data_IF_420548939337
#
_entry.id   IF_420548939337
#
_cell.length_a   1.000
_cell.length_b   1.000
_cell.length_c   1.000
_cell.angle_alpha   90.00
_cell.angle_beta   90.00
_cell.angle_gamma   90.00
#
_symmetry.space_group_name_H-M   'P 1'
#
loop_
_entity.id
_entity.type
_entity.pdbx_description
1 polymer ?
#
# COMPACT_ATOMS: atom_id res chain seq x y z
N UNK A 1 -35.19 -61.40 49.18
CA UNK A 1 -33.60 -61.80 49.37
C UNK A 1 -32.93 -60.12 48.42
N UNK A 2 -32.19 -59.93 50.03
CA UNK A 2 -31.44 -59.01 49.69
C UNK A 2 -29.74 -59.48 49.38
N UNK A 3 -28.74 -58.88 49.01
CA UNK A 3 -27.74 -58.29 49.40
C UNK A 3 -27.14 -57.10 48.60
N UNK A 4 -27.09 -56.18 49.61
CA UNK A 4 -25.57 -55.09 49.80
C UNK A 4 -24.86 -55.01 48.15
N UNK A 5 -24.28 -53.89 47.39
CA UNK A 5 -22.58 -53.70 47.84
C UNK A 5 -22.46 -51.95 47.43
N UNK A 6 -21.97 -51.52 48.66
CA UNK A 6 -21.07 -50.00 48.70
C UNK A 6 -20.20 -50.24 48.34
N UNK A 7 -19.50 -49.02 47.29
CA UNK A 7 -18.41 -48.89 46.93
C UNK A 7 -18.26 -47.26 46.75
N UNK A 8 -17.34 -46.08 47.52
CA UNK A 8 -17.25 -44.64 47.49
C UNK A 8 -16.34 -44.37 46.66
N UNK A 9 -16.63 -43.45 45.87
CA UNK A 9 -15.18 -42.61 45.25
C UNK A 9 -15.67 -41.18 44.87
N UNK A 10 -14.71 -40.36 46.00
CA UNK A 10 -13.68 -39.64 45.99
C UNK A 10 -14.13 -38.09 45.13
N UNK A 11 -14.59 -37.51 46.41
CA UNK A 11 -14.67 -35.88 46.05
C UNK A 11 -13.26 -35.11 45.82
N UNK A 12 -13.07 -34.41 44.81
CA UNK A 12 -11.86 -33.70 44.34
C UNK A 12 -12.19 -32.23 44.60
N UNK A 13 -11.35 -32.34 46.21
CA UNK A 13 -11.52 -30.75 46.57
C UNK A 13 -10.57 -30.28 45.77
N UNK A 14 -10.42 -28.76 45.14
CA UNK A 14 -9.66 -28.42 44.56
C UNK A 14 -9.09 -27.22 45.37
N UNK A 15 -7.97 -27.45 45.65
CA UNK A 15 -7.82 -26.40 47.07
C UNK A 15 -6.38 -25.21 46.09
N UNK A 16 -7.05 -24.41 45.59
CA UNK A 16 -6.28 -23.49 45.03
C UNK A 16 -5.52 -22.45 46.01
N UNK A 17 -4.48 -22.55 45.96
CA UNK A 17 -3.14 -21.84 46.57
C UNK A 17 -3.02 -20.74 46.16
N UNK A 18 -3.86 -19.50 47.20
CA UNK A 18 -3.52 -18.19 46.59
C UNK A 18 -2.11 -17.76 47.75
N UNK A 19 -1.43 -18.17 46.41
CA UNK A 19 0.27 -17.53 46.91
C UNK A 19 -0.18 -15.92 46.40
N UNK A 20 0.38 -15.26 47.60
CA UNK A 20 0.86 -13.47 46.61
C UNK A 20 1.26 -13.11 45.99
N UNK A 21 0.73 -12.58 44.72
CA UNK A 21 1.63 -12.94 43.66
C UNK A 21 2.86 -11.67 44.21
N UNK A 22 4.31 -12.29 44.48
CA UNK A 22 5.47 -11.24 44.53
C UNK A 22 5.16 -10.16 43.19
N UNK A 23 4.76 -9.04 43.99
CA UNK A 23 4.90 -7.85 42.91
C UNK A 23 6.39 -7.52 41.94
N UNK A 24 6.22 -7.95 40.95
CA UNK A 24 7.21 -8.08 39.84
C UNK A 24 7.92 -6.66 40.48
N UNK A 25 9.30 -6.80 40.81
CA UNK A 25 10.49 -5.48 40.73
C UNK A 25 10.04 -4.83 39.31
N UNK A 26 9.26 -3.64 39.40
CA UNK A 26 9.34 -3.10 38.22
C UNK A 26 10.58 -2.68 37.63
N UNK A 27 11.13 -2.92 36.80
CA UNK A 27 12.87 -2.73 36.39
C UNK A 27 12.82 -1.35 36.37
N UNK A 28 13.77 -0.79 37.38
CA UNK A 28 14.19 0.53 37.43
C UNK A 28 14.75 1.18 36.13
N UNK A 29 14.81 2.28 35.74
CA UNK A 29 15.36 3.04 34.30
C UNK A 29 15.71 4.39 34.60
N UNK A 30 17.27 4.73 33.85
CA UNK A 30 17.49 6.29 34.10
C UNK A 30 16.37 7.34 33.63
N UNK A 31 16.41 8.41 34.39
CA UNK A 31 15.65 9.46 33.45
C UNK A 31 16.87 10.61 33.61
N UNK A 32 16.92 12.13 32.27
CA UNK A 32 17.75 13.01 32.41
C UNK A 32 16.43 14.01 32.36
N UNK A 33 17.27 15.08 33.17
CA UNK A 33 16.65 16.44 33.15
C UNK A 33 17.05 17.08 32.00
N UNK A 34 15.79 17.43 30.73
CA UNK A 34 16.18 18.17 29.72
C UNK A 34 15.86 19.34 29.78
N UNK A 35 15.13 19.95 30.55
CA UNK A 35 15.39 21.69 30.18
C UNK A 35 16.47 22.35 31.03
N UNK A 36 17.13 23.21 30.16
CA UNK A 36 17.97 23.92 30.71
C UNK A 36 17.82 24.74 31.93
N UNK A 37 16.42 25.42 32.46
CA UNK A 37 16.41 25.80 33.21
C UNK A 37 16.33 24.95 34.73
N UNK A 38 16.84 23.52 34.53
CA UNK A 38 16.38 22.86 35.49
C UNK A 38 14.93 22.32 35.73
N UNK A 39 14.80 21.18 36.59
CA UNK A 39 13.17 20.58 36.74
C UNK A 39 13.25 20.72 38.41
N UNK A 40 12.03 21.06 38.62
CA UNK A 40 11.50 20.68 40.44
C UNK A 40 11.28 19.46 40.87
N UNK A 41 11.85 19.11 41.50
CA UNK A 41 11.89 17.81 42.62
C UNK A 41 10.52 18.10 43.14
N UNK A 42 9.62 17.29 43.52
CA UNK A 42 8.44 17.60 44.10
C UNK A 42 8.44 16.41 44.88
N UNK A 43 7.42 16.16 46.13
CA UNK A 43 7.29 15.61 47.55
C UNK A 43 6.07 14.94 46.73
N UNK A 44 5.12 15.32 45.58
CA UNK A 44 3.94 14.26 45.13
C UNK A 44 3.87 15.33 43.73
N UNK A 45 2.90 14.31 43.18
CA UNK A 45 3.37 14.09 41.30
C UNK A 45 2.00 15.57 41.08
N UNK A 46 2.39 16.83 41.33
CA UNK A 46 1.80 18.00 41.64
C UNK A 46 2.34 19.48 40.67
N UNK A 47 1.72 20.04 40.28
CA UNK A 47 2.43 21.33 39.57
C UNK A 47 1.39 22.75 40.26
N UNK A 48 0.38 22.58 41.02
CA UNK A 48 -0.45 22.96 41.49
C UNK A 48 -0.43 24.01 42.51
N UNK A 49 1.10 23.35 43.08
CA UNK A 49 1.29 23.76 44.56
C UNK A 49 3.01 24.20 44.43
N UNK A 50 3.45 25.35 44.66
CA UNK A 50 5.22 25.55 44.93
C UNK A 50 5.51 24.60 46.28
N UNK A 51 4.52 24.47 47.34
CA UNK A 51 4.70 23.44 48.66
C UNK A 51 5.30 22.23 48.24
N UNK A 52 5.40 21.54 47.39
CA UNK A 52 5.84 20.33 46.67
C UNK A 52 7.15 20.46 46.38
N UNK A 53 7.93 21.34 46.30
CA UNK A 53 9.16 21.70 45.46
C UNK A 53 9.68 21.49 46.82
N UNK A 54 10.58 20.00 46.51
CA UNK A 54 11.97 20.12 47.52
C UNK A 54 13.00 20.55 47.22
N UNK A 55 13.45 20.46 46.03
CA UNK A 55 14.39 21.11 45.01
C UNK A 55 14.98 21.11 43.86
N UNK A 56 15.29 22.00 43.20
CA UNK A 56 15.87 21.79 41.88
C UNK A 56 16.83 21.18 41.40
N UNK A 57 16.48 20.31 40.19
CA UNK A 57 17.66 19.52 40.10
C UNK A 57 18.14 20.09 38.62
N UNK A 58 19.17 20.34 38.39
CA UNK A 58 20.02 20.96 37.45
C UNK A 58 19.99 20.26 36.30
N UNK A 59 20.07 20.75 34.81
CA UNK A 59 20.31 20.38 33.42
C UNK A 59 20.72 18.98 33.64
N UNK A 60 20.85 18.35 32.88
CA UNK A 60 21.51 16.94 32.88
C UNK A 60 21.77 15.98 33.89
N UNK A 61 21.35 16.76 35.14
CA UNK A 61 21.30 15.44 36.30
C UNK A 61 20.69 14.27 35.75
N UNK A 62 20.98 12.77 36.25
CA UNK A 62 20.48 12.30 36.32
C UNK A 62 19.80 11.54 37.35
N UNK A 63 18.62 10.44 37.24
CA UNK A 63 17.74 9.58 38.82
C UNK A 63 17.69 8.35 37.86
N UNK A 64 17.30 7.77 38.82
CA UNK A 64 16.98 6.11 39.21
C UNK A 64 15.13 6.37 39.06
N UNK A 65 14.55 5.96 38.02
CA UNK A 65 13.46 6.32 37.76
C UNK A 65 12.85 4.66 38.00
N UNK A 66 11.89 4.50 38.95
CA UNK A 66 11.01 3.21 39.76
C UNK A 66 9.66 2.89 39.01
N UNK A 67 9.07 4.19 38.07
CA UNK A 67 7.75 4.03 37.79
C UNK A 67 7.32 5.27 37.35
N UNK A 68 6.32 4.98 36.31
CA UNK A 68 5.64 6.84 35.70
C UNK A 68 4.12 6.22 35.46
N UNK A 69 3.44 7.22 35.72
CA UNK A 69 2.04 7.02 35.83
C UNK A 69 1.91 8.35 35.67
N UNK A 70 0.84 9.40 34.80
CA UNK A 70 0.16 10.33 34.90
C UNK A 70 1.09 11.45 34.25
N UNK A 71 2.47 11.71 33.54
CA UNK A 71 3.40 12.23 33.46
C UNK A 71 4.61 12.97 34.48
N UNK A 72 4.20 11.76 35.62
CA UNK A 72 5.34 12.10 36.30
C UNK A 72 6.10 10.75 36.40
N UNK A 73 7.71 11.23 36.99
CA UNK A 73 8.69 9.89 37.20
C UNK A 73 8.63 10.20 38.54
N UNK A 74 8.52 8.84 39.29
CA UNK A 74 8.76 8.20 40.65
C UNK A 74 10.41 8.07 40.58
N UNK A 75 10.87 9.02 41.39
CA UNK A 75 12.63 8.84 41.04
C UNK A 75 13.28 8.56 42.64
N UNK A 76 14.49 7.88 42.81
CA UNK A 76 15.04 8.21 43.80
C UNK A 76 15.89 9.03 44.23
N UNK A 77 15.54 9.83 45.01
CA UNK A 77 16.59 10.95 45.46
C UNK A 77 16.67 11.07 46.82
N UNK A 78 17.70 10.98 47.04
CA UNK A 78 18.66 10.95 48.44
C UNK A 78 17.82 10.06 49.63
N UNK A 79 17.46 8.92 49.13
CA UNK A 79 16.85 7.63 49.43
C UNK A 79 15.36 7.72 49.30
N UNK A 80 15.04 8.61 49.45
CA UNK A 80 13.76 8.67 49.32
C UNK A 80 12.70 8.86 47.97
N UNK A 81 11.79 8.31 47.84
CA UNK A 81 10.84 8.44 46.40
C UNK A 81 10.06 9.94 46.30
N UNK A 82 10.93 10.87 45.15
CA UNK A 82 10.07 11.98 44.89
C UNK A 82 9.73 11.73 43.35
N UNK A 83 9.28 13.15 43.14
CA UNK A 83 8.71 13.42 41.95
C UNK A 83 9.08 13.90 40.70
N UNK A 84 9.13 14.14 39.58
CA UNK A 84 9.88 14.65 38.23
C UNK A 84 8.82 14.77 37.42
N UNK A 85 8.55 15.70 36.95
CA UNK A 85 7.79 15.73 35.15
C UNK A 85 8.26 15.34 34.15
N UNK A 86 7.90 15.03 33.13
CA UNK A 86 8.12 14.48 32.14
C UNK A 86 8.42 15.70 30.81
N UNK A 87 7.81 16.82 31.24
CA UNK A 87 7.97 17.99 30.79
C UNK A 87 9.19 18.72 31.15
N UNK A 88 10.32 18.22 31.99
CA UNK A 88 11.34 18.73 32.32
C UNK A 88 12.21 17.75 32.01
N UNK A 89 11.75 16.46 32.17
CA UNK A 89 13.21 15.08 31.94
C UNK A 89 12.26 14.47 31.22
N UNK A 90 13.16 13.34 30.48
CA UNK A 90 12.71 11.98 29.32
C UNK A 90 13.55 10.91 30.05
N UNK A 91 13.16 9.68 30.04
CA UNK A 91 13.77 8.86 30.23
C UNK A 91 15.21 8.39 29.15
N UNK A 92 15.87 8.05 29.75
CA UNK A 92 16.98 7.59 29.03
C UNK A 92 16.93 6.28 28.26
N UNK A 93 16.75 6.29 26.77
CA UNK A 93 16.57 5.26 26.38
C UNK A 93 18.03 5.46 25.83
N UNK A 94 18.65 3.74 26.17
CA UNK A 94 20.17 3.36 25.40
C UNK A 94 20.16 3.75 23.74
N UNK A 95 20.90 4.05 23.38
CA UNK A 95 20.98 4.63 21.90
C UNK A 95 20.32 2.92 21.10
N UNK A 96 19.21 3.64 20.31
CA UNK A 96 18.38 2.49 19.84
C UNK A 96 18.86 2.37 18.17
N UNK A 97 19.19 0.85 18.29
CA UNK A 97 19.99 0.91 16.84
C UNK A 97 18.61 0.44 15.49
N UNK A 98 19.41 0.65 14.75
CA UNK A 98 18.10 0.61 13.34
C UNK A 98 19.63 0.15 12.36
N UNK A 99 18.98 -0.54 11.26
CA UNK A 99 19.16 -1.23 10.19
C UNK A 99 19.46 -0.33 9.08
N UNK A 100 20.84 0.11 8.53
CA UNK A 100 21.31 0.42 7.28
C UNK A 100 21.31 -0.79 6.25
N UNK A 101 21.05 -0.64 4.68
CA UNK A 101 21.46 -1.40 3.78
C UNK A 101 22.15 -0.41 2.77
N UNK A 102 23.78 -1.05 2.44
CA UNK A 102 24.48 -0.21 1.54
C UNK A 102 23.46 -0.37 -0.04
N UNK A 103 23.32 0.97 -0.66
CA UNK A 103 22.77 1.05 -1.93
C UNK A 103 23.48 1.20 -2.94
N UNK A 104 24.95 1.89 -2.47
CA UNK A 104 26.12 2.07 -3.69
C UNK A 104 26.56 0.74 -4.56
N UNK A 105 26.55 0.41 -5.65
CA UNK A 105 26.96 -0.64 -6.63
C UNK A 105 27.95 -1.20 -6.23
N UNK A 106 29.40 0.13 -5.54
CA UNK A 106 30.89 0.07 -5.82
C UNK A 106 30.65 -0.64 -3.95
N UNK A 107 29.73 -0.32 -3.27
CA UNK A 107 29.79 -0.75 -2.13
C UNK A 107 30.18 0.55 -1.51
N UNK A 108 30.29 0.42 0.41
CA UNK A 108 30.20 1.68 1.25
C UNK A 108 31.53 1.51 1.58
N UNK A 109 32.27 2.71 2.20
CA UNK A 109 33.58 2.74 2.85
C UNK A 109 32.80 3.45 4.35
N UNK A 110 33.29 2.79 4.98
CA UNK A 110 33.12 2.42 6.31
C UNK A 110 34.82 3.30 7.07
N UNK A 111 34.66 4.18 7.92
CA UNK A 111 35.32 5.48 7.79
C UNK A 111 35.71 5.50 9.92
N UNK A 112 36.89 5.85 10.35
CA UNK A 112 36.75 5.92 11.66
C UNK A 112 36.97 7.01 12.02
N UNK A 113 36.56 8.06 10.86
CA UNK A 113 35.61 9.40 11.65
C UNK A 113 34.87 9.78 10.06
N UNK A 114 33.91 10.96 10.32
CA UNK A 114 32.89 10.74 9.21
C UNK A 114 33.58 12.45 8.44
N UNK A 115 34.56 11.65 7.77
CA UNK A 115 35.34 12.70 6.65
C UNK A 115 35.36 11.85 5.27
N UNK A 116 35.08 12.66 4.09
CA UNK A 116 35.31 12.07 2.81
C UNK A 116 36.82 12.68 2.16
N UNK A 117 37.43 13.84 2.84
CA UNK A 117 38.72 14.19 2.48
C UNK A 117 39.86 13.42 3.00
N UNK A 118 39.88 12.38 3.19
CA UNK A 118 41.53 11.48 3.32
C UNK A 118 41.01 9.77 3.32
N UNK A 119 41.60 9.44 2.03
CA UNK A 119 42.23 7.31 2.30
C UNK A 119 41.72 6.86 3.27
N UNK A 120 43.17 7.37 4.08
CA UNK A 120 43.24 7.10 5.43
C UNK A 120 42.32 6.92 7.24
N UNK A 121 41.54 7.73 6.78
CA UNK A 121 40.12 7.43 7.20
C UNK A 121 39.31 6.09 7.55
N UNK A 122 39.60 4.99 5.84
CA UNK A 122 38.76 4.16 5.52
C UNK A 122 39.42 3.54 5.90
N UNK A 123 38.44 2.44 6.70
CA UNK A 123 38.96 0.97 7.71
C UNK A 123 38.77 -0.34 6.73
N UNK A 124 37.70 -0.35 6.19
CA UNK A 124 36.76 -1.33 5.39
C UNK A 124 36.19 -0.94 4.25
N UNK A 125 35.69 -1.74 3.42
CA UNK A 125 34.62 -1.97 2.35
C UNK A 125 33.22 -2.59 3.39
N UNK A 126 31.65 -2.34 3.31
CA UNK A 126 31.16 -2.69 3.08
C UNK A 126 30.50 -3.03 1.47
N UNK A 127 30.10 -4.24 1.58
CA UNK A 127 29.62 -4.77 0.32
C UNK A 127 27.98 -4.24 -0.15
N UNK A 128 27.70 -4.32 -1.56
CA UNK A 128 26.25 -3.74 -1.94
C UNK A 128 25.48 -4.49 -1.68
N UNK A 129 24.55 -4.32 -0.96
CA UNK A 129 23.05 -4.79 0.13
C UNK A 129 23.19 -5.08 1.23
N UNK A 130 24.96 -5.37 1.89
CA UNK A 130 25.02 -5.41 3.07
C UNK A 130 24.31 -4.82 3.97
N UNK A 131 24.27 -4.83 5.11
CA UNK A 131 23.26 -4.62 6.71
C UNK A 131 24.03 -3.99 7.25
N UNK A 132 24.56 -2.55 8.17
CA UNK A 132 25.02 -2.25 9.18
C UNK A 132 23.85 -1.95 9.66
N UNK A 133 24.51 -1.59 11.31
CA UNK A 133 23.33 -1.48 12.44
C UNK A 133 24.46 0.16 12.54
N UNK A 134 23.51 1.05 12.62
CA UNK A 134 23.72 2.31 12.99
C UNK A 134 22.82 2.56 14.29
N UNK A 135 23.81 3.92 15.35
CA UNK A 135 23.02 4.07 16.47
C UNK A 135 23.37 5.55 16.59
N UNK A 136 23.44 6.28 15.27
CA UNK A 136 22.86 7.18 15.39
C UNK A 136 23.35 8.30 13.91
N UNK A 137 22.73 9.59 13.52
CA UNK A 137 22.76 10.19 12.12
C UNK A 137 23.09 11.73 12.40
N UNK A 138 24.35 12.36 12.25
CA UNK A 138 24.35 13.79 12.49
C UNK A 138 25.40 14.24 11.01
N UNK A 139 24.83 15.50 10.45
CA UNK A 139 25.43 15.84 9.56
C UNK A 139 25.68 14.75 8.40
N UNK A 140 25.09 14.39 7.82
CA UNK A 140 25.28 13.25 6.42
C UNK A 140 25.49 12.47 7.00
N UNK A 141 26.21 11.24 8.09
CA UNK A 141 26.75 10.79 8.70
C UNK A 141 26.12 9.62 9.86
N UNK A 142 25.95 8.13 9.27
CA UNK A 142 25.60 7.30 10.07
C UNK A 142 26.58 7.06 11.13
N UNK A 143 26.36 7.21 12.34
CA UNK A 143 27.35 6.31 13.72
C UNK A 143 26.98 5.13 13.39
N UNK A 144 27.99 3.77 13.56
CA UNK A 144 27.26 2.24 13.20
C UNK A 144 28.61 1.40 14.13
N UNK A 145 27.75 0.46 15.15
CA UNK A 145 28.50 -0.56 15.37
C UNK A 145 29.51 -1.37 14.56
N UNK A 146 30.46 -1.59 14.40
CA UNK A 146 31.51 -2.32 13.94
C UNK A 146 32.83 -3.12 13.91
N UNK A 147 32.51 -4.62 14.81
CA UNK A 147 33.37 -5.24 15.30
C UNK A 147 33.81 -4.47 16.63
N UNK A 148 32.71 -4.05 17.31
CA UNK A 148 32.90 -3.28 18.28
C UNK A 148 33.68 -2.38 18.76
N UNK A 149 33.27 -1.72 17.62
CA UNK A 149 34.00 -0.22 17.38
C UNK A 149 32.61 0.38 16.70
N UNK A 150 33.28 2.04 17.38
CA UNK A 150 32.61 3.00 16.57
C UNK A 150 33.21 3.56 15.09
N UNK A 151 32.11 3.20 14.36
CA UNK A 151 32.61 3.91 12.74
C UNK A 151 31.29 4.62 11.97
N UNK A 152 31.68 5.30 10.67
CA UNK A 152 31.25 6.48 9.82
C UNK A 152 30.93 5.37 8.91
N UNK A 153 29.89 6.12 8.49
CA UNK A 153 29.14 5.93 7.00
C UNK A 153 28.16 7.06 6.32
N UNK A 154 28.57 7.47 5.22
CA UNK A 154 27.94 8.09 4.49
C UNK A 154 26.33 7.74 3.91
N UNK A 155 25.83 9.24 4.11
CA UNK A 155 24.29 8.78 3.94
C UNK A 155 23.99 8.90 2.27
N UNK A 156 25.27 8.66 1.32
CA UNK A 156 25.08 8.69 0.36
C UNK A 156 25.14 7.61 -0.34
N UNK A 157 25.50 6.60 0.55
CA UNK A 157 26.03 5.34 0.31
C UNK A 157 24.88 4.33 0.85
N UNK A 158 24.06 4.64 1.63
CA UNK A 158 23.38 3.78 2.82
C UNK A 158 21.89 4.47 2.37
N UNK A 159 20.72 3.67 2.77
CA UNK A 159 19.53 3.49 3.34
C UNK A 159 19.43 2.96 5.05
N UNK A 160 18.36 3.84 5.38
CA UNK A 160 17.55 2.94 6.15
C UNK A 160 17.28 1.71 6.35
N UNK A 161 16.55 0.46 6.57
CA UNK A 161 16.25 -0.77 6.15
C UNK A 161 15.10 -0.76 6.86
N UNK A 162 14.09 -0.32 6.12
CA UNK A 162 12.78 -0.22 6.71
C UNK A 162 12.05 -1.83 6.37
N UNK A 163 11.42 -2.17 7.27
CA UNK A 163 10.61 -3.56 6.90
C UNK A 163 9.85 -3.59 6.01
N UNK A 164 9.86 -4.04 5.01
CA UNK A 164 9.35 -4.79 3.81
C UNK A 164 7.71 -4.73 4.19
N UNK A 165 7.29 -3.95 3.94
CA UNK A 165 5.81 -3.45 3.68
C UNK A 165 5.13 -4.33 3.22
N UNK A 166 3.85 -4.90 4.31
CA UNK A 166 3.22 -6.21 3.85
C UNK A 166 3.15 -6.19 2.04
N UNK A 167 2.68 -4.38 2.75
CA UNK A 167 1.39 -4.03 1.12
C UNK A 167 2.05 -2.80 0.74
N UNK A 168 3.64 -3.15 -0.20
CA UNK A 168 4.24 -2.09 -0.52
C UNK A 168 3.64 -1.03 -1.54
N UNK A 169 2.49 -1.28 -2.58
CA UNK A 169 2.12 0.04 -3.30
C UNK A 169 1.54 0.88 -2.24
N UNK A 170 0.87 1.52 -3.17
CA UNK A 170 1.31 3.48 -2.05
C UNK A 170 -0.60 3.14 -1.41
N UNK A 171 -1.34 2.69 -2.40
CA UNK A 171 -2.72 2.78 -1.86
C UNK A 171 -3.21 1.54 -2.49
N UNK A 172 -3.71 0.65 -1.62
CA UNK A 172 -4.65 -0.69 -1.58
C UNK A 172 -6.34 -0.82 -1.03
N UNK A 173 -7.03 -1.35 -1.74
CA UNK A 173 -7.95 -2.07 -1.35
C UNK A 173 -8.28 -3.06 -1.50
N UNK A 174 -8.80 -4.36 -0.83
CA UNK A 174 -8.96 -5.85 -0.71
C UNK A 174 -10.81 -6.01 -0.16
N UNK A 175 -11.22 -6.40 -0.56
CA UNK A 175 -12.43 -6.35 -0.35
C UNK A 175 -13.54 -8.07 -0.77
N UNK A 176 -14.54 -8.16 -0.73
CA UNK A 176 -15.47 -9.31 -0.75
C UNK A 176 -16.19 -8.23 -1.90
N UNK A 177 -16.08 -8.73 -3.08
CA UNK A 177 -17.19 -8.54 -4.25
C UNK A 177 -18.40 -8.52 -3.99
N UNK A 178 -19.19 -7.29 -4.51
CA UNK A 178 -21.02 -6.63 -3.39
C UNK A 178 -20.81 -6.22 -2.61
N UNK A 179 -19.88 -6.08 -1.77
CA UNK A 179 -19.53 -5.59 -0.07
C UNK A 179 -19.43 -3.86 -0.55
N UNK A 180 -19.80 -3.38 0.29
CA UNK A 180 -19.31 -1.40 0.79
C UNK A 180 -18.31 -1.30 1.69
N UNK A 181 -17.92 -2.64 2.04
CA UNK A 181 -16.83 -2.71 3.76
C UNK A 181 -15.48 -3.49 2.79
N UNK A 182 -14.67 -3.31 3.38
CA UNK A 182 -13.03 -3.83 2.86
C UNK A 182 -12.45 -4.75 4.13
N UNK A 183 -11.49 -5.57 3.59
CA UNK A 183 -10.79 -6.55 4.41
C UNK A 183 -10.14 -5.90 4.47
N UNK A 184 -8.90 -5.48 3.68
CA UNK A 184 -7.68 -4.33 3.89
C UNK A 184 -7.81 -3.76 3.27
N UNK A 185 -6.81 -2.34 3.70
CA UNK A 185 -6.77 -0.95 3.03
C UNK A 185 -5.48 -0.43 3.18
N UNK A 186 -4.96 0.43 2.64
CA UNK A 186 -3.81 1.51 2.68
C UNK A 186 -4.26 2.50 1.71
N UNK A 187 -4.03 3.79 2.24
CA UNK A 187 -4.32 4.95 1.83
C UNK A 187 -5.45 5.51 0.76
N UNK A 188 -6.20 4.32 1.04
CA UNK A 188 -7.64 4.36 0.15
C UNK A 188 -8.38 5.15 -1.02
N UNK A 189 -8.51 6.30 0.14
CA UNK A 189 -9.09 7.39 -0.10
C UNK A 189 -8.34 8.93 -0.74
N UNK A 190 -7.20 8.36 -0.85
CA UNK A 190 -5.91 8.97 -1.51
C UNK A 190 -6.02 9.12 -2.95
N UNK A 191 -6.26 9.98 -3.93
CA UNK A 191 -6.47 10.53 -4.72
C UNK A 191 -5.21 10.36 -5.48
N UNK A 192 -5.34 9.14 -6.80
CA UNK A 192 -3.93 8.62 -7.63
C UNK A 192 -4.51 8.81 -8.82
N UNK A 193 -3.48 8.81 -9.92
CA UNK A 193 -3.98 8.53 -11.20
C UNK A 193 -4.57 6.75 -11.57
N UNK A 194 -5.52 6.55 -12.16
CA UNK A 194 -5.88 5.56 -12.59
C UNK A 194 -5.48 4.78 -13.96
N UNK A 195 -4.71 4.88 -14.73
CA UNK A 195 -3.58 4.78 -15.84
C UNK A 195 -4.97 4.35 -16.62
N UNK A 196 -4.93 3.00 -17.29
CA UNK A 196 -5.63 2.21 -17.88
C UNK A 196 -6.40 1.26 -16.81
N UNK A 197 -6.97 1.13 -16.01
CA UNK A 197 -7.75 0.79 -15.02
C UNK A 197 -8.90 1.63 -15.15
N UNK A 198 -8.86 2.93 -15.70
CA UNK A 198 -10.00 3.77 -16.49
C UNK A 198 -10.72 2.78 -17.34
N UNK A 199 -10.51 1.84 -18.07
CA UNK A 199 -11.19 1.02 -19.19
C UNK A 199 -12.10 0.54 -18.89
N UNK A 200 -12.31 -0.24 -17.36
CA UNK A 200 -13.04 -0.73 -16.99
C UNK A 200 -14.87 -0.11 -16.39
N UNK A 201 -14.42 1.04 -16.38
CA UNK A 201 -15.30 2.15 -16.60
C UNK A 201 -15.87 2.95 -18.10
N UNK A 202 -15.06 2.92 -19.13
CA UNK A 202 -15.41 2.70 -20.41
C UNK A 202 -15.67 1.57 -21.14
N UNK A 203 -15.58 0.58 -20.65
CA UNK A 203 -16.69 -1.07 -20.80
C UNK A 203 -17.78 -0.51 -19.72
N UNK A 204 -18.24 -0.39 -19.24
CA UNK A 204 -19.38 -0.23 -18.44
C UNK A 204 -20.44 0.27 -19.53
N UNK A 205 -19.69 1.88 -19.79
CA UNK A 205 -20.90 2.30 -20.54
C UNK A 205 -20.75 2.23 -22.12
N UNK A 206 -20.00 1.71 -22.54
CA UNK A 206 -19.89 1.42 -23.92
C UNK A 206 -20.71 -0.10 -23.86
N UNK A 207 -20.62 -0.68 -23.08
CA UNK A 207 -21.20 -1.89 -23.20
C UNK A 207 -22.71 -1.97 -22.97
N UNK A 208 -23.46 -0.79 -21.70
CA UNK A 208 -24.70 -0.68 -21.46
C UNK A 208 -25.49 -0.33 -22.83
N UNK A 209 -24.93 1.05 -23.14
CA UNK A 209 -25.49 2.05 -24.78
C UNK A 209 -25.76 1.07 -25.56
N UNK A 210 -24.51 -0.13 -25.70
CA UNK A 210 -24.69 -0.62 -27.16
C UNK A 210 -25.48 -2.08 -26.78
N UNK A 211 -25.53 -2.33 -25.76
CA UNK A 211 -26.68 -3.55 -25.38
C UNK A 211 -28.11 -2.89 -25.60
N UNK A 212 -28.34 -1.78 -25.28
CA UNK A 212 -29.74 -1.03 -24.91
C UNK A 212 -30.08 -0.85 -26.75
N UNK A 213 -29.18 -0.70 -27.24
CA UNK A 213 -29.98 -0.32 -28.87
C UNK A 213 -29.17 -1.42 -29.23
N UNK A 214 -28.92 -2.69 -28.90
CA UNK A 214 -29.30 -3.80 -29.52
C UNK A 214 -28.22 -4.17 -31.06
N UNK A 215 -26.85 -3.27 -30.46
CA UNK A 215 -25.68 -2.72 -31.49
C UNK A 215 -24.31 -3.47 -31.10
N UNK A 216 -24.19 -4.60 -30.23
CA UNK A 216 -23.12 -4.96 -29.72
C UNK A 216 -22.77 -6.04 -30.77
N UNK A 217 -23.11 -6.80 -32.03
CA UNK A 217 -22.78 -7.46 -33.11
C UNK A 217 -22.73 -6.87 -33.98
N UNK A 218 -23.33 -5.59 -34.16
CA UNK A 218 -23.31 -4.81 -35.65
C UNK A 218 -22.13 -3.88 -36.23
N UNK A 219 -21.66 -4.31 -37.40
CA UNK A 219 -20.38 -4.04 -37.59
C UNK A 219 -20.46 -2.46 -38.37
N UNK A 220 -19.39 -1.76 -37.89
CA UNK A 220 -19.21 -0.77 -38.04
C UNK A 220 -17.96 -0.20 -38.57
N UNK A 221 -17.77 0.46 -39.77
CA UNK A 221 -16.04 1.37 -39.56
C UNK A 221 -15.62 2.33 -39.37
N UNK A 222 -14.33 1.72 -38.98
CA UNK A 222 -13.38 2.83 -38.08
C UNK A 222 -13.01 3.70 -39.39
N UNK A 223 -12.94 5.03 -38.24
CA UNK A 223 -12.19 6.51 -39.58
C UNK A 223 -11.40 6.67 -38.56
N UNK A 224 -9.86 7.13 -39.55
CA UNK A 224 -8.48 7.14 -38.67
C UNK A 224 -8.68 8.31 -36.99
N UNK A 225 -10.20 9.19 -37.10
CA UNK A 225 -10.07 10.00 -35.98
C UNK A 225 -10.71 9.51 -34.51
N UNK A 226 -11.23 8.07 -35.37
CA UNK A 226 -11.59 7.02 -34.21
C UNK A 226 -10.66 6.65 -33.30
N UNK A 227 -9.47 6.33 -34.16
CA UNK A 227 -8.41 5.30 -33.28
C UNK A 227 -7.03 6.03 -33.26
N UNK A 228 -7.17 7.34 -33.55
CA UNK A 228 -5.82 8.15 -33.19
C UNK A 228 -5.75 8.73 -31.69
N UNK A 229 -4.29 7.80 -31.24
CA UNK A 229 -4.02 8.17 -30.10
C UNK A 229 -2.96 8.75 -29.65
N UNK A 230 -2.45 9.42 -28.95
CA UNK A 230 -1.13 9.83 -28.05
C UNK A 230 -0.02 8.76 -27.95
N UNK A 231 1.28 9.28 -28.24
CA UNK A 231 2.55 8.68 -29.12
C UNK A 231 2.65 7.78 -27.62
N UNK A 232 3.51 6.17 -27.24
CA UNK A 232 3.74 5.57 -26.32
C UNK A 232 2.50 4.94 -25.72
N UNK A 233 0.70 5.14 -26.51
CA UNK A 233 -0.02 3.96 -26.16
C UNK A 233 -0.18 3.22 -26.25
N UNK A 234 -0.30 2.26 -25.63
CA UNK A 234 -0.40 0.92 -25.74
C UNK A 234 -1.91 0.97 -27.11
N UNK A 235 -1.68 0.02 -28.63
CA UNK A 235 -2.77 -0.42 -28.78
C UNK A 235 -3.18 -1.45 -29.82
N UNK A 236 -4.56 -1.84 -29.83
CA UNK A 236 -4.71 -2.98 -30.17
C UNK A 236 -4.84 -3.20 -31.90
N UNK A 237 -3.86 -2.19 -32.22
CA UNK A 237 -3.71 -2.42 -33.39
C UNK A 237 -4.51 -2.31 -34.83
N UNK A 238 -5.90 -1.26 -34.55
CA UNK A 238 -6.72 -1.33 -35.21
C UNK A 238 -6.59 0.15 -36.39
N UNK A 239 -6.82 -0.17 -37.47
CA UNK A 239 -6.74 1.04 -38.49
C UNK A 239 -8.12 1.29 -38.58
N UNK A 240 -7.29 2.55 -40.14
CA UNK A 240 -9.01 3.30 -40.57
C UNK A 240 -9.18 2.27 -41.88
N UNK A 241 -10.66 2.05 -41.92
CA UNK A 241 -11.67 1.41 -42.51
C UNK A 241 -11.61 -0.16 -41.66
N UNK A 242 -11.16 -0.15 -41.04
CA UNK A 242 -11.38 -1.76 -40.24
C UNK A 242 -12.70 -1.73 -39.82
N UNK A 243 -13.58 -2.90 -40.29
CA UNK A 243 -14.95 -2.80 -40.38
C UNK A 243 -14.66 -4.41 -38.92
N UNK A 244 -15.53 -3.46 -37.65
CA UNK A 244 -15.99 -3.84 -36.46
C UNK A 244 -16.67 -4.04 -35.47
N UNK A 245 -17.04 -4.50 -34.46
CA UNK A 245 -17.82 -5.00 -33.63
C UNK A 245 -17.48 -4.19 -32.50
N UNK A 246 -18.90 -3.28 -31.63
CA UNK A 246 -18.68 -3.65 -30.08
C UNK A 246 -17.78 -4.62 -29.20
N UNK A 247 -18.19 -5.67 -29.86
CA UNK A 247 -17.50 -6.98 -28.95
C UNK A 247 -16.32 -7.17 -28.90
N UNK A 248 -15.57 -7.03 -30.72
CA UNK A 248 -14.33 -7.08 -30.67
C UNK A 248 -13.12 -5.57 -30.55
N UNK A 249 -13.79 -4.62 -29.95
CA UNK A 249 -13.49 -3.21 -29.39
C UNK A 249 -13.28 -3.67 -28.08
N UNK A 250 -14.30 -4.23 -27.05
CA UNK A 250 -14.17 -4.16 -25.74
C UNK A 250 -13.14 -5.77 -25.72
N UNK A 251 -12.41 -6.46 -26.48
CA UNK A 251 -11.81 -7.31 -26.29
C UNK A 251 -10.07 -6.99 -26.30
N UNK A 252 -10.46 -6.20 -27.89
CA UNK A 252 -8.71 -5.44 -27.91
C UNK A 252 -8.72 -4.35 -26.86
N UNK A 253 -9.65 -3.33 -26.30
CA UNK A 253 -9.67 -2.53 -24.96
C UNK A 253 -9.01 -3.30 -23.62
N UNK A 254 -10.17 -4.47 -23.30
CA UNK A 254 -9.67 -5.17 -22.16
C UNK A 254 -8.40 -6.00 -22.28
N UNK A 255 -8.27 -6.72 -23.20
CA UNK A 255 -7.18 -7.52 -23.13
C UNK A 255 -5.82 -7.16 -23.11
N UNK A 256 -5.71 -6.74 -24.51
CA UNK A 256 -4.36 -5.84 -25.15
C UNK A 256 -4.08 -4.52 -24.57
N UNK A 257 -5.10 -3.64 -23.60
CA UNK A 257 -5.45 -2.23 -23.12
C UNK A 257 -5.29 -1.49 -24.55
N UNK A 258 -5.51 -1.58 -25.71
CA UNK A 258 -5.57 -0.99 -26.85
C UNK A 258 -6.65 0.97 -26.12
N UNK A 259 -5.84 1.92 -25.93
CA UNK A 259 -6.33 3.05 -26.47
C UNK A 259 -6.92 3.51 -27.44
N UNK A 260 -6.58 2.94 -28.62
CA UNK A 260 -7.32 2.45 -30.16
C UNK A 260 -9.05 2.34 -30.11
N UNK A 261 -9.01 1.34 -29.49
CA UNK A 261 -10.24 0.56 -29.01
C UNK A 261 -10.96 1.21 -28.14
N UNK A 262 -10.49 2.06 -27.41
CA UNK A 262 -11.09 2.96 -25.84
C UNK A 262 -11.70 4.04 -26.94
N UNK A 263 -10.85 4.32 -27.14
CA UNK A 263 -11.69 5.64 -28.30
C UNK A 263 -12.73 5.27 -29.49
N UNK A 264 -12.69 4.60 -30.20
CA UNK A 264 -13.25 3.94 -30.89
C UNK A 264 -15.17 3.69 -29.97
N UNK A 265 -14.25 3.02 -29.02
CA UNK A 265 -16.14 2.65 -28.67
C UNK A 265 -16.76 4.31 -27.81
N UNK A 266 -15.75 5.02 -26.95
CA UNK A 266 -16.31 6.27 -27.08
C UNK A 266 -16.91 6.91 -28.18
N UNK A 267 -16.45 7.33 -29.12
CA UNK A 267 -17.14 7.97 -30.14
C UNK A 267 -18.21 7.07 -30.82
N UNK A 268 -17.99 5.84 -30.85
CA UNK A 268 -19.69 4.91 -31.52
C UNK A 268 -20.59 4.99 -30.37
N UNK A 269 -20.01 5.38 -29.74
CA UNK A 269 -21.16 5.08 -28.53
C UNK A 269 -21.77 6.64 -28.05
N UNK A 270 -21.22 8.14 -28.13
CA UNK A 270 -21.56 8.84 -27.95
C UNK A 270 -21.53 10.05 -28.94
N UNK A 271 -20.90 9.72 -30.18
CA UNK A 271 -20.17 10.44 -31.12
C UNK A 271 -19.18 11.40 -31.09
N UNK A 272 -18.44 11.17 -29.73
CA UNK A 272 -17.58 12.25 -29.61
C UNK A 272 -16.62 11.74 -28.04
N UNK A 273 -15.67 12.08 -28.23
CA UNK A 273 -15.24 11.37 -26.97
C UNK A 273 -15.15 12.30 -25.66
N UNK A 274 -15.49 13.76 -25.67
CA UNK A 274 -16.12 14.88 -24.86
C UNK A 274 -18.04 14.36 -24.44
N UNK A 275 -18.32 13.68 -25.30
CA UNK A 275 -19.89 13.32 -24.95
C UNK A 275 -19.67 12.08 -23.49
N UNK A 276 -19.09 11.26 -24.68
CA UNK A 276 -18.21 9.75 -23.69
C UNK A 276 -17.60 10.32 -22.12
N UNK A 277 -16.81 11.34 -22.55
CA UNK A 277 -16.39 11.14 -20.75
C UNK A 277 -17.42 12.30 -19.94
N UNK A 278 -18.59 12.87 -20.90
CA UNK A 278 -19.40 13.26 -19.61
C UNK A 278 -20.16 12.27 -19.32
N UNK A 279 -20.07 10.90 -19.71
CA UNK A 279 -21.43 9.80 -19.61
C UNK A 279 -20.45 9.48 -18.67
N UNK A 280 -19.38 8.67 -18.66
CA UNK A 280 -18.47 8.50 -18.00
C UNK A 280 -18.90 9.17 -16.41
N UNK A 281 -18.45 9.94 -16.25
CA UNK A 281 -18.74 11.02 -15.10
C UNK A 281 -19.61 10.83 -13.85
N UNK A 282 -20.89 11.10 -15.14
CA UNK A 282 -22.19 11.32 -14.64
C UNK A 282 -22.36 9.43 -14.28
N UNK A 283 -21.77 8.37 -15.13
CA UNK A 283 -22.02 7.34 -14.27
C UNK A 283 -21.18 7.10 -13.45
N UNK A 284 -20.00 7.90 -13.07
CA UNK A 284 -19.44 7.71 -12.21
C UNK A 284 -19.70 8.63 -11.00
N UNK A 285 -20.59 9.19 -10.80
CA UNK A 285 -21.42 9.78 -9.72
C UNK A 285 -22.30 9.24 -9.39
N UNK A 286 -23.28 8.09 -10.37
CA UNK A 286 -24.28 7.15 -9.95
C UNK A 286 -23.67 6.49 -9.64
N UNK A 287 -22.53 5.86 -9.34
CA UNK A 287 -22.02 4.80 -8.11
C UNK A 287 -20.96 4.87 -7.30
N UNK A 288 -21.39 6.44 -7.00
CA UNK A 288 -20.69 7.31 -6.07
C UNK A 288 -19.82 7.62 -5.82
N UNK A 289 -19.05 7.37 -6.87
CA UNK A 289 -17.01 7.36 -6.96
C UNK A 289 -16.89 9.14 -6.80
N UNK A 290 -17.44 10.02 -5.78
CA UNK A 290 -16.85 11.52 -5.70
C UNK A 290 -15.62 11.85 -5.50
N UNK A 291 -14.89 10.57 -5.19
CA UNK A 291 -13.28 11.23 -4.90
C UNK A 291 -12.61 10.81 -6.55
N UNK A 292 -13.27 10.63 -7.49
CA UNK A 292 -12.50 10.58 -8.79
C UNK A 292 -13.18 11.81 -10.03
N UNK A 293 -12.29 11.89 -11.27
CA UNK A 293 -12.83 12.54 -12.37
C UNK A 293 -12.27 11.64 -13.47
N UNK A 294 -12.73 11.34 -14.38
CA UNK A 294 -11.95 10.96 -15.76
C UNK A 294 -11.77 11.83 -17.13
N UNK A 295 -10.93 12.24 -17.34
CA UNK A 295 -10.59 13.15 -18.64
C UNK A 295 -10.76 12.46 -19.83
N UNK A 296 -10.65 11.51 -20.05
CA UNK A 296 -10.62 10.78 -21.20
C UNK A 296 -11.13 8.98 -20.96
N UNK A 297 -11.35 8.27 -22.25
CA UNK A 297 -12.00 6.50 -22.05
C UNK A 297 -10.97 5.72 -22.08
N UNK A 298 -9.43 6.59 -22.08
CA UNK A 298 -8.07 5.07 -21.87
C UNK A 298 -7.68 5.26 -20.94
N UNK A 299 -7.69 6.47 -20.15
CA UNK A 299 -6.42 6.52 -19.16
C UNK A 299 -5.39 6.62 -19.53
N UNK A 300 -5.02 7.66 -19.97
CA UNK A 300 -3.99 8.04 -20.68
C UNK A 300 -3.71 9.79 -19.54
N UNK A 301 -2.09 9.81 -19.81
CA UNK A 301 -1.77 10.68 -18.56
C UNK A 301 -2.80 11.87 -18.58
N UNK A 302 -3.57 12.77 -17.69
CA UNK A 302 -4.32 13.94 -17.58
C UNK A 302 -4.21 14.27 -16.23
N UNK A 303 -3.78 15.69 -15.72
CA UNK A 303 -3.55 16.22 -14.38
C UNK A 303 -5.27 16.26 -13.62
N UNK A 304 -6.14 16.39 -14.35
CA UNK A 304 -7.72 16.00 -13.54
C UNK A 304 -7.78 15.10 -14.15
N UNK A 305 -6.88 13.62 -14.45
CA UNK A 305 -7.52 12.55 -14.27
C UNK A 305 -7.16 12.12 -13.22
N UNK A 306 -8.53 11.63 -12.37
CA UNK A 306 -7.62 10.94 -10.93
C UNK A 306 -8.81 10.09 -10.73
N UNK A 307 -8.63 9.22 -9.83
CA UNK A 307 -9.68 8.28 -8.49
C UNK A 307 -9.29 8.08 -7.40
N UNK A 308 -9.22 7.07 -6.71
CA UNK A 308 -9.24 6.37 -5.38
C UNK A 308 -9.43 5.12 -5.42
N UNK A 309 -8.50 4.06 -4.44
CA UNK A 309 -8.80 2.80 -3.99
C UNK A 309 -10.13 2.44 -3.71
N UNK A 310 -11.17 3.49 -2.97
CA UNK A 310 -12.05 3.62 -2.43
C UNK A 310 -12.97 3.71 -3.50
N UNK A 311 -13.32 4.49 -4.53
CA UNK A 311 -13.81 4.63 -5.39
C UNK A 311 -13.82 3.58 -6.47
N UNK A 312 -12.52 3.10 -7.00
CA UNK A 312 -12.58 1.71 -7.68
C UNK A 312 -13.24 0.28 -7.25
N UNK A 313 -13.18 0.33 -5.97
CA UNK A 313 -14.32 -0.69 -5.17
C UNK A 313 -15.44 -0.78 -5.93
N UNK A 314 -15.99 0.63 -6.09
CA UNK A 314 -17.33 0.79 -6.37
C UNK A 314 -17.80 0.20 -7.53
N UNK A 315 -16.67 0.77 -8.37
CA UNK A 315 -15.96 0.57 -10.20
C UNK A 315 -16.52 -0.72 -10.01
N UNK A 316 -15.50 -1.76 -9.45
CA UNK A 316 -15.29 -2.80 -9.39
C UNK A 316 -16.44 -4.37 -9.01
N UNK A 317 -16.97 -3.74 -8.02
CA UNK A 317 -18.44 -4.41 -7.53
C UNK A 317 -19.29 -4.07 -8.67
N UNK A 318 -19.13 -3.45 -9.44
CA UNK A 318 -20.33 -3.16 -10.27
C UNK A 318 -19.93 -3.70 -11.55
N UNK A 319 -18.64 -3.73 -11.63
CA UNK A 319 -18.14 -4.05 -12.99
C UNK A 319 -18.20 -5.43 -12.50
N UNK A 320 -18.42 -6.64 -11.48
CA UNK A 320 -18.70 -7.76 -11.72
C UNK A 320 -19.95 -8.57 -11.74
N UNK A 321 -21.09 -7.13 -12.02
CA UNK A 321 -22.48 -7.67 -12.51
C UNK A 321 -22.39 -8.10 -14.32
N UNK A 322 -21.52 -7.48 -14.56
CA UNK A 322 -21.43 -7.50 -16.17
C UNK A 322 -20.87 -8.97 -16.64
N UNK A 323 -20.80 -10.13 -16.67
CA UNK A 323 -20.96 -11.59 -17.03
C UNK A 323 -19.85 -11.72 -18.06
N UNK A 324 -20.50 -11.05 -19.19
CA UNK A 324 -19.68 -10.76 -20.67
C UNK A 324 -18.84 -9.83 -20.45
N UNK A 325 -18.32 -9.09 -19.93
CA UNK A 325 -17.23 -7.64 -19.83
C UNK A 325 -16.12 -8.52 -18.47
N UNK A 326 -16.78 -9.22 -17.67
CA UNK A 326 -15.73 -10.12 -16.61
C UNK A 326 -15.04 -11.25 -17.73
N UNK A 327 -16.01 -12.03 -18.41
CA UNK A 327 -15.47 -12.98 -19.31
C UNK A 327 -14.56 -12.24 -19.91
N UNK A 328 -14.52 -11.31 -20.98
CA UNK A 328 -13.65 -10.65 -22.00
C UNK A 328 -12.26 -10.25 -21.13
N UNK A 329 -12.07 -9.86 -19.78
CA UNK A 329 -11.21 -9.78 -18.97
C UNK A 329 -10.31 -10.70 -18.15
N UNK A 330 -11.34 -11.59 -18.36
CA UNK A 330 -10.99 -13.28 -17.78
C UNK A 330 -9.84 -13.99 -18.97
N UNK A 331 -10.05 -13.66 -20.31
CA UNK A 331 -9.10 -14.23 -21.62
C UNK A 331 -7.65 -14.20 -21.00
N UNK A 332 -7.05 -15.59 -21.21
CA UNK A 332 -5.71 -15.51 -21.56
C UNK A 332 -5.25 -14.89 -22.97
N UNK A 333 -6.00 -14.80 -24.14
CA UNK A 333 -6.19 -14.25 -25.32
C UNK A 333 -6.91 -14.33 -25.84
N UNK A 334 -7.24 -13.39 -27.31
CA UNK A 334 -8.45 -13.36 -28.09
C UNK A 334 -8.14 -13.26 -29.51
N UNK A 335 -8.45 -13.91 -30.46
CA UNK A 335 -8.38 -13.82 -31.81
C UNK A 335 -9.76 -13.14 -32.63
N UNK A 336 -9.21 -12.25 -33.31
CA UNK A 336 -10.35 -11.25 -33.85
C UNK A 336 -10.38 -11.01 -35.25
N UNK A 337 -11.24 -11.34 -35.91
CA UNK A 337 -11.24 -11.56 -37.43
C UNK A 337 -11.97 -9.90 -38.13
N UNK A 338 -10.88 -9.21 -38.66
CA UNK A 338 -10.99 -7.97 -38.84
C UNK A 338 -11.60 -7.87 -40.37
N UNK A 339 -12.57 -7.24 -40.58
CA UNK A 339 -13.21 -7.00 -42.15
C UNK A 339 -13.02 -5.48 -41.98
N UNK A 340 -12.79 -5.42 -43.61
CA UNK A 340 -12.46 -4.04 -44.51
C UNK A 340 -11.49 -4.16 -45.56
N UNK A 341 -11.00 -3.15 -46.39
CA UNK A 341 -10.28 -3.36 -47.29
C UNK A 341 -8.90 -3.92 -46.96
N UNK A 342 -8.24 -4.11 -45.72
CA UNK A 342 -6.89 -4.49 -44.81
C UNK A 342 -7.40 -5.89 -43.75
N UNK A 343 -8.70 -6.79 -44.83
CA UNK A 343 -8.81 -7.80 -43.68
C UNK A 343 -7.63 -8.63 -43.16
N UNK A 344 -7.91 -9.07 -41.71
CA UNK A 344 -6.93 -9.65 -41.21
C UNK A 344 -7.45 -10.08 -40.15
N UNK A 345 -6.42 -10.86 -39.54
CA UNK A 345 -6.81 -12.04 -37.96
C UNK A 345 -5.75 -10.85 -37.19
N UNK A 346 -6.37 -10.36 -35.90
CA UNK A 346 -5.38 -9.92 -34.96
C UNK A 346 -5.42 -10.54 -33.63
N UNK A 347 -4.23 -10.91 -32.79
CA UNK A 347 -4.18 -11.65 -32.12
C UNK A 347 -3.74 -10.79 -30.36
N UNK A 348 -5.29 -10.91 -30.00
CA UNK A 348 -3.99 -9.98 -28.54
C UNK A 348 -4.31 -10.77 -27.35
N UNK A 349 -2.97 -10.72 -26.70
CA UNK A 349 -2.70 -11.44 -25.52
C UNK A 349 -3.24 -10.54 -24.16
N UNK A 350 -3.40 -11.22 -23.22
CA UNK A 350 -3.55 -10.36 -22.18
C UNK A 350 -2.63 -9.56 -21.43
N UNK A 351 -2.73 -8.22 -20.95
CA UNK A 351 -1.33 -7.64 -20.36
C UNK A 351 -1.12 -7.93 -19.04
N UNK A 352 -2.35 -8.72 -18.27
CA UNK A 352 -1.71 -9.32 -16.81
C UNK A 352 -1.17 -10.89 -17.18
N UNK A 353 0.21 -11.09 -16.83
CA UNK A 353 0.91 -11.78 -17.12
C UNK A 353 0.88 -13.06 -15.08
N UNK A 354 0.13 -12.51 -14.10
CA UNK A 354 -0.13 -13.53 -13.42
C UNK A 354 -1.46 -14.11 -13.88
N UNK A 355 -2.68 -13.88 -14.44
CA UNK A 355 -3.51 -14.37 -14.61
C UNK A 355 -3.33 -15.83 -15.25
N UNK A 356 -2.66 -15.97 -16.03
CA UNK A 356 -2.52 -17.76 -16.27
C UNK A 356 -2.09 -18.16 -15.69
N UNK A 357 -1.08 -18.20 -14.62
CA UNK A 357 -0.02 -18.60 -13.78
C UNK A 357 -0.56 -18.59 -12.23
N UNK A 358 -1.89 -17.99 -11.66
CA UNK A 358 -2.62 -17.72 -10.71
C UNK A 358 -3.95 -17.80 -10.63
N UNK A 359 -4.11 -19.37 -10.49
CA UNK A 359 -5.55 -19.55 -10.72
C UNK A 359 -6.86 -19.03 -9.95
N UNK A 360 -6.65 -18.15 -8.92
CA UNK A 360 -7.23 -18.03 -8.35
C UNK A 360 -8.10 -16.37 -8.64
N UNK A 361 -7.01 -15.83 -9.81
CA UNK A 361 -7.62 -14.31 -10.82
C UNK A 361 -7.99 -15.02 -11.85
N UNK A 362 -9.32 -14.71 -11.28
CA UNK A 362 -9.78 -15.12 -13.03
C UNK A 362 -10.98 -13.79 -13.82
N UNK A 363 -10.21 -12.49 -13.42
CA UNK A 363 -10.50 -11.72 -14.57
C UNK A 363 -9.16 -10.32 -13.73
N UNK A 364 -8.81 -9.89 -14.54
CA UNK A 364 -7.88 -8.69 -13.96
C UNK A 364 -8.03 -7.52 -15.40
N UNK A 365 -7.51 -5.97 -14.54
CA UNK A 365 -7.55 -5.04 -15.70
C UNK A 365 -5.95 -4.26 -14.87
N UNK A 366 -5.00 -3.99 -15.92
CA UNK A 366 -3.49 -3.57 -15.64
C UNK A 366 -4.15 -1.69 -15.81
N UNK A 367 -2.68 -1.07 -15.40
CA UNK A 367 -2.55 0.18 -15.86
C UNK A 367 -1.38 0.21 -15.55
N UNK A 368 -0.50 1.44 -16.28
CA UNK A 368 0.66 2.41 -16.38
C UNK A 368 0.72 3.32 -17.19
N UNK A 369 1.19 4.61 -15.97
CA UNK A 369 1.59 5.64 -16.99
C UNK A 369 2.83 6.28 -16.19
N UNK A 370 4.38 6.96 -16.37
CA UNK A 370 5.09 7.67 -15.76
C UNK A 370 4.64 7.70 -14.83
N UNK A 371 3.54 8.34 -14.56
CA UNK A 371 2.78 9.53 -13.63
C UNK A 371 1.99 8.63 -12.20
N UNK A 372 1.32 7.74 -12.77
CA UNK A 372 0.81 7.00 -12.43
C UNK A 372 1.32 5.50 -11.45
N UNK A 373 2.34 5.19 -12.08
CA UNK A 373 3.25 4.22 -11.97
C UNK A 373 2.22 2.38 -12.24
N UNK A 374 2.49 1.78 -11.74
CA UNK A 374 1.59 0.44 -11.87
C UNK A 374 0.42 0.60 -11.25
N UNK A 375 -0.64 0.03 -12.10
CA UNK A 375 -2.00 0.08 -11.38
C UNK A 375 -2.78 -0.86 -12.19
N UNK A 376 -3.51 -1.40 -11.03
CA UNK A 376 -4.11 -2.52 -11.31
C UNK A 376 -5.73 -2.86 -10.25
N UNK A 377 -6.59 -3.76 -11.04
CA UNK A 377 -7.86 -4.24 -10.60
C UNK A 377 -7.84 -5.31 -10.96
N UNK A 378 -7.62 -6.67 -10.28
CA UNK A 378 -7.77 -7.99 -9.77
C UNK A 378 -9.12 -8.32 -9.68
N UNK A 379 -10.13 -9.76 -9.94
CA UNK A 379 -11.36 -10.17 -9.50
C UNK A 379 -10.60 -11.73 -9.02
N UNK A 380 -11.04 -11.78 -8.13
CA UNK A 380 -9.58 -13.14 -7.30
C UNK A 380 -11.48 -13.92 -6.66
N UNK A 381 -11.12 -15.42 -6.55
CA UNK A 381 -11.74 -16.25 -5.74
C UNK A 381 -11.36 -17.31 -5.02
N UNK A 382 -11.58 -17.52 -4.10
CA UNK A 382 -11.66 -18.57 -2.84
C UNK A 382 -12.85 -19.24 -2.44
N UNK A 383 -12.52 -20.44 -3.24
CA UNK A 383 -13.41 -21.29 -2.98
C UNK A 383 -15.12 -20.51 -3.75
N UNK A 384 -16.14 -20.57 -3.32
CA UNK A 384 -16.92 -19.84 -3.96
C UNK A 384 -17.25 -18.80 -3.96
N UNK A 385 -16.25 -18.02 -2.45
CA UNK A 385 -16.51 -16.60 -2.56
C UNK A 385 -15.62 -15.70 -3.71
N UNK A 386 -16.54 -14.44 -4.03
CA UNK A 386 -15.69 -13.57 -5.09
C UNK A 386 -14.96 -12.15 -4.52
N UNK A 387 -13.71 -11.96 -4.45
CA UNK A 387 -13.19 -10.70 -4.27
C UNK A 387 -12.58 -9.80 -5.54
N UNK A 388 -12.48 -8.80 -4.53
CA UNK A 388 -11.85 -7.45 -5.18
C UNK A 388 -10.74 -7.00 -4.78
N UNK A 389 -9.35 -6.93 -5.79
CA UNK A 389 -8.63 -6.15 -4.86
C UNK A 389 -7.70 -4.98 -5.84
N UNK A 390 -7.78 -3.80 -5.69
CA UNK A 390 -7.22 -2.73 -6.36
C UNK A 390 -6.16 -2.14 -5.88
N UNK A 391 -5.09 -2.05 -6.49
CA UNK A 391 -3.88 -1.58 -6.24
C UNK A 391 -3.94 -0.38 -7.29
N UNK A 392 -2.88 0.65 -6.30
CA UNK A 392 -2.85 2.07 -7.14
C UNK A 392 -1.20 2.32 -6.42
N UNK A 393 -0.61 2.88 -8.07
CA UNK A 393 0.29 3.56 -7.56
C UNK A 393 2.08 2.97 -7.00
N UNK A 394 2.16 1.55 -7.73
CA UNK A 394 3.54 0.77 -7.33
C UNK A 394 4.03 0.71 -8.77
N UNK A 395 5.33 0.03 -8.06
CA UNK A 395 6.34 -1.35 -9.29
C UNK A 395 5.34 -2.38 -9.93
N UNK A 396 5.86 -3.41 -10.72
CA UNK A 396 5.27 -4.53 -10.89
C UNK A 396 5.56 -5.55 -9.91
N UNK A 397 6.23 -5.75 -9.46
CA UNK A 397 7.11 -5.96 -7.96
C UNK A 397 6.44 -5.81 -7.05
N UNK A 398 5.95 -4.94 -6.84
CA UNK A 398 5.21 -4.21 -5.31
C UNK A 398 4.08 -5.13 -5.64
N UNK A 399 3.42 -4.52 -6.88
CA UNK A 399 1.86 -5.12 -7.00
C UNK A 399 1.51 -6.58 -6.89
N UNK A 400 2.03 -7.28 -7.28
CA UNK A 400 2.56 -8.97 -7.05
C UNK A 400 2.86 -9.35 -5.90
N UNK A 401 3.76 -8.46 -5.00
CA UNK A 401 4.37 -8.90 -3.58
C UNK A 401 2.63 -8.49 -2.70
N UNK A 402 2.34 -7.42 -2.91
CA UNK A 402 0.23 -6.96 -2.29
C UNK A 402 -0.40 -7.97 -2.61
N UNK A 403 -0.43 -8.85 -4.27
CA UNK A 403 -1.41 -9.76 -4.04
C UNK A 403 -0.95 -11.04 -3.79
N UNK A 404 0.31 -11.40 -3.55
CA UNK A 404 0.28 -12.58 -2.57
C UNK A 404 -0.07 -12.19 -0.85
N UNK A 405 0.66 -11.45 -0.67
CA UNK A 405 0.50 -10.79 0.38
C UNK A 405 -1.21 -11.19 0.81
N UNK A 406 -2.32 -10.79 0.26
CA UNK A 406 -4.12 -10.73 0.46
C UNK A 406 -4.28 -12.38 0.37
N UNK A 407 -3.82 -12.73 -0.47
CA UNK A 407 -4.14 -14.22 -1.26
C UNK A 407 -3.43 -15.00 -0.17
N UNK A 408 -2.95 -14.99 0.49
CA UNK A 408 -2.41 -15.43 2.45
C UNK A 408 -3.01 -15.54 3.35
N UNK A 409 -3.88 -14.60 3.72
CA UNK A 409 -5.40 -14.50 4.19
C UNK A 409 -6.84 -15.17 3.81
#
# INVERSE_FOLDING_TARGET
MKPFFRMSLILLILFTLFLPAFPAQAASYQVVVTSKSGGNIRSKPSTSSSATIVRLAAYQSKFTAVSYSNGWYKIKDGGTYRYLSNQVAKKVTGPSTYALVVTSKSGANIRSKPSTSSSKTIVRRAAYKSVLQAVSYSKGWYMIKDGGKTRYVSNQVVRKKTAASKYPVASLRYFQLGSTSYITTKQSNVRRYPASTTKLLTAIVGYEVAARNGTLDQPFTLTYSMISVPYGSSVASLRSGDRVTMRQLLNGMLIRSGNDAAKAIAVRTAGSESKFVSLMNSRAQALGMTASHFSNPHGFHEWNHYTTAADMQKLANTYANYSYLITVSGRKSYKASIKGPYARTLKWYHTDKTLPKEPRIYASKTGYTPEANNTRVFFLKKGNVRYGLVTLKGTPTQTETTLRSVLKQ
#
